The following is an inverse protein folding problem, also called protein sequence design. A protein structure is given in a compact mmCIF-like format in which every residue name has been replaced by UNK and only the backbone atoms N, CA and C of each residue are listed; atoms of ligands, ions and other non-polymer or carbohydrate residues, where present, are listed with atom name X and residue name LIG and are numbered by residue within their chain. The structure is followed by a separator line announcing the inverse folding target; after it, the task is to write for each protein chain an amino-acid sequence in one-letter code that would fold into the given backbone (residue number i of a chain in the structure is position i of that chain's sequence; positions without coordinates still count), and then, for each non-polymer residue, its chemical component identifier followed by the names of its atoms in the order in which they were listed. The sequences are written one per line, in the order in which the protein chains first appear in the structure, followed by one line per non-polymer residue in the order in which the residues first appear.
data_IF_823847508381
#
_entry.id   IF_823847508381
#
_cell.length_a   1.000
_cell.length_b   1.000
_cell.length_c   1.000
_cell.angle_alpha   90.00
_cell.angle_beta   90.00
_cell.angle_gamma   90.00
#
_symmetry.space_group_name_H-M   'P 1'
#
loop_
_entity.id
_entity.type
_entity.pdbx_description
1 polymer ?
2 non-polymer ?
3 water ?
#
# COMPACT_ATOMS: atom_id res chain seq x y z
N UNK A 21 4.14 -25.13 0.50
CA UNK A 21 5.24 -24.20 0.08
C UNK A 21 4.83 -23.37 -1.15
N UNK A 22 4.30 -22.17 -0.90
CA UNK A 22 3.90 -21.26 -1.97
C UNK A 22 4.96 -20.23 -2.38
N UNK A 23 6.23 -20.64 -2.35
CA UNK A 23 7.37 -19.77 -2.63
C UNK A 23 8.38 -20.42 -3.56
N UNK A 24 8.79 -19.68 -4.59
CA UNK A 24 9.82 -20.14 -5.52
C UNK A 24 10.93 -19.10 -5.72
N UNK A 25 12.18 -19.55 -5.65
CA UNK A 25 13.32 -18.73 -6.03
C UNK A 25 13.14 -18.15 -7.44
N UNK A 26 13.14 -16.82 -7.51
CA UNK A 26 13.13 -16.07 -8.77
C UNK A 26 14.56 -15.70 -9.20
N UNK A 27 14.73 -15.30 -10.47
CA UNK A 27 16.03 -14.90 -11.02
C UNK A 27 15.90 -13.60 -11.82
N UNK A 28 16.45 -13.58 -13.04
CA UNK A 28 16.26 -12.50 -14.04
C UNK A 28 17.25 -11.32 -13.97
N UNK A 32 20.14 -11.95 -10.72
CA UNK A 32 18.98 -11.43 -9.98
C UNK A 32 18.57 -12.40 -8.89
N UNK A 33 19.59 -12.98 -8.27
CA UNK A 33 19.47 -14.16 -7.39
C UNK A 33 19.11 -13.76 -5.95
N UNK A 34 18.26 -14.55 -5.29
CA UNK A 34 17.87 -14.26 -3.91
C UNK A 34 16.43 -13.80 -3.78
N UNK A 35 15.83 -13.36 -4.89
CA UNK A 35 14.40 -13.04 -4.92
C UNK A 35 13.48 -14.27 -4.81
N UNK A 36 12.22 -14.01 -4.50
CA UNK A 36 11.26 -15.07 -4.26
C UNK A 36 9.95 -14.54 -4.81
N UNK A 37 9.23 -15.43 -5.50
CA UNK A 37 7.87 -15.20 -5.90
C UNK A 37 6.94 -16.03 -5.00
N UNK A 38 6.05 -15.34 -4.30
CA UNK A 38 5.05 -15.96 -3.44
C UNK A 38 3.64 -15.71 -4.01
N UNK A 39 2.80 -16.74 -3.91
CA UNK A 39 1.39 -16.64 -4.24
C UNK A 39 0.55 -16.65 -2.97
N UNK A 40 -0.28 -15.64 -2.81
CA UNK A 40 -1.30 -15.69 -1.82
C UNK A 40 -2.66 -15.67 -2.51
N UNK A 41 -3.73 -15.88 -1.78
CA UNK A 41 -5.01 -15.98 -2.44
C UNK A 41 -5.54 -14.67 -3.05
N UNK A 42 -5.04 -13.50 -2.63
CA UNK A 42 -5.49 -12.24 -3.25
C UNK A 42 -4.54 -11.66 -4.33
N UNK A 43 -3.38 -12.28 -4.57
CA UNK A 43 -2.43 -11.73 -5.53
C UNK A 43 -1.09 -12.45 -5.52
N UNK A 44 -0.10 -11.89 -6.21
CA UNK A 44 1.25 -12.43 -6.18
C UNK A 44 2.19 -11.41 -5.58
N UNK A 45 3.21 -11.90 -4.90
CA UNK A 45 4.23 -11.04 -4.25
C UNK A 45 5.61 -11.36 -4.78
N UNK A 46 6.28 -10.37 -5.36
CA UNK A 46 7.70 -10.50 -5.74
C UNK A 46 8.57 -9.87 -4.64
N UNK A 47 9.38 -10.67 -3.96
CA UNK A 47 10.15 -10.18 -2.84
C UNK A 47 11.57 -10.00 -3.30
N UNK A 48 12.09 -8.79 -3.16
CA UNK A 48 13.47 -8.46 -3.60
C UNK A 48 14.32 -8.02 -2.42
N UNK A 49 15.41 -8.74 -2.15
CA UNK A 49 16.31 -8.34 -1.09
C UNK A 49 16.97 -6.99 -1.39
N UNK A 50 17.13 -6.22 -0.31
CA UNK A 50 17.75 -4.92 -0.33
C UNK A 50 18.87 -4.83 -1.33
N UNK A 51 19.77 -5.82 -1.31
CA UNK A 51 21.02 -5.74 -2.12
C UNK A 51 20.77 -5.85 -3.60
N UNK A 52 19.60 -6.32 -4.01
CA UNK A 52 19.31 -6.33 -5.44
C UNK A 52 19.03 -4.93 -5.98
N UNK A 53 18.91 -3.92 -5.11
CA UNK A 53 18.30 -2.65 -5.50
C UNK A 53 19.05 -1.43 -4.98
N UNK A 54 19.51 -1.50 -3.72
CA UNK A 54 19.99 -0.34 -3.01
C UNK A 54 21.42 -0.49 -2.61
N UNK A 55 22.10 0.65 -2.53
CA UNK A 55 23.48 0.71 -2.06
C UNK A 55 23.63 0.06 -0.69
N UNK A 56 22.74 0.40 0.24
CA UNK A 56 22.78 -0.16 1.59
C UNK A 56 21.40 -0.13 2.22
N UNK A 57 21.20 -0.91 3.29
CA UNK A 57 19.88 -1.07 3.91
C UNK A 57 19.31 0.19 4.54
N UNK A 58 20.13 1.19 4.74
CA UNK A 58 19.71 2.36 5.51
C UNK A 58 19.71 3.59 4.61
N UNK A 59 19.51 3.40 3.31
CA UNK A 59 19.44 4.53 2.39
C UNK A 59 18.51 4.21 1.22
N UNK A 60 18.03 5.26 0.54
CA UNK A 60 17.27 5.10 -0.71
C UNK A 60 18.08 5.29 -2.00
N UNK A 61 19.40 5.29 -1.89
CA UNK A 61 20.24 5.41 -3.11
C UNK A 61 20.20 4.09 -3.89
N UNK A 62 19.62 4.13 -5.08
CA UNK A 62 19.45 2.92 -5.88
C UNK A 62 20.63 2.66 -6.79
N UNK A 63 21.55 1.84 -6.29
CA UNK A 63 22.73 1.41 -7.05
C UNK A 63 22.43 1.19 -8.54
N UNK A 64 23.14 1.90 -9.42
CA UNK A 64 22.87 1.83 -10.88
C UNK A 64 23.11 0.48 -11.54
N UNK A 65 23.86 -0.39 -10.87
CA UNK A 65 24.16 -1.74 -11.36
C UNK A 65 22.92 -2.62 -11.36
N UNK A 66 21.82 -2.06 -10.89
CA UNK A 66 20.58 -2.79 -10.75
C UNK A 66 19.43 -2.04 -11.43
N UNK A 67 19.76 -1.05 -12.25
CA UNK A 67 18.77 -0.34 -13.05
C UNK A 67 18.18 -1.32 -14.03
N UNK A 68 19.01 -2.26 -14.44
CA UNK A 68 18.68 -3.21 -15.45
C UNK A 68 17.68 -4.21 -14.86
N UNK A 69 17.78 -4.46 -13.55
CA UNK A 69 16.89 -5.43 -12.96
C UNK A 69 15.45 -4.91 -12.96
N UNK A 70 15.29 -3.63 -12.65
CA UNK A 70 13.94 -3.02 -12.64
C UNK A 70 13.34 -2.91 -14.05
N UNK A 71 14.21 -2.65 -15.02
CA UNK A 71 13.81 -2.69 -16.43
C UNK A 71 13.15 -4.03 -16.79
N UNK A 72 13.72 -5.13 -16.30
CA UNK A 72 13.19 -6.45 -16.57
C UNK A 72 11.81 -6.64 -15.94
N UNK A 73 11.66 -6.24 -14.69
CA UNK A 73 10.37 -6.30 -14.02
C UNK A 73 9.36 -5.41 -14.76
N UNK A 74 9.81 -4.24 -15.21
CA UNK A 74 8.93 -3.35 -15.95
C UNK A 74 8.41 -4.01 -17.23
N UNK A 75 9.29 -4.75 -17.88
CA UNK A 75 8.98 -5.37 -19.17
C UNK A 75 7.96 -6.47 -18.97
N UNK A 76 8.14 -7.22 -17.90
CA UNK A 76 7.19 -8.24 -17.52
C UNK A 76 5.83 -7.63 -17.16
N UNK A 77 5.83 -6.50 -16.47
CA UNK A 77 4.56 -5.83 -16.14
C UNK A 77 3.74 -5.51 -17.38
N UNK A 78 4.45 -5.27 -18.47
CA UNK A 78 3.81 -4.92 -19.74
C UNK A 78 3.20 -6.13 -20.45
N UNK A 79 3.59 -7.35 -20.02
CA UNK A 79 2.86 -8.58 -20.37
C UNK A 79 1.60 -8.76 -19.56
N UNK A 80 1.33 -7.81 -18.65
CA UNK A 80 0.15 -7.93 -17.74
C UNK A 80 -1.05 -7.12 -18.25
N UNK A 81 -2.29 -7.62 -18.04
CA UNK A 81 -3.50 -6.83 -18.37
C UNK A 81 -3.50 -5.43 -17.75
N UNK A 82 -4.29 -4.50 -18.29
CA UNK A 82 -4.32 -3.18 -17.66
C UNK A 82 -5.09 -3.12 -16.32
N UNK A 83 -5.88 -4.15 -16.01
CA UNK A 83 -6.58 -4.15 -14.70
C UNK A 83 -5.70 -4.54 -13.48
N UNK A 84 -4.44 -4.93 -13.69
CA UNK A 84 -3.56 -5.27 -12.55
C UNK A 84 -3.05 -4.01 -11.87
N UNK A 85 -3.23 -3.91 -10.55
CA UNK A 85 -2.57 -2.84 -9.82
C UNK A 85 -1.21 -3.38 -9.38
N UNK A 86 -0.23 -2.50 -9.24
CA UNK A 86 1.08 -2.89 -8.76
C UNK A 86 1.47 -2.06 -7.58
N UNK A 87 1.67 -2.70 -6.44
CA UNK A 87 1.93 -1.95 -5.23
C UNK A 87 3.34 -2.23 -4.73
N UNK A 88 4.16 -1.19 -4.65
CA UNK A 88 5.55 -1.40 -4.28
C UNK A 88 5.67 -1.15 -2.82
N UNK A 89 6.15 -2.13 -2.08
CA UNK A 89 6.15 -2.11 -0.63
C UNK A 89 7.54 -2.04 0.00
N UNK A 90 7.75 -1.11 0.91
CA UNK A 90 9.00 -0.99 1.65
C UNK A 90 9.01 -1.48 3.10
N UNK A 91 10.11 -2.14 3.48
CA UNK A 91 10.35 -2.73 4.80
C UNK A 91 11.76 -2.41 5.30
N UNK A 92 11.91 -2.06 6.58
CA UNK A 92 13.26 -1.98 7.24
C UNK A 92 13.38 -2.84 8.53
N UNK A 93 14.61 -2.94 9.06
CA UNK A 93 14.85 -3.52 10.38
C UNK A 93 14.71 -2.42 11.47
N UNK A 94 15.07 -2.75 12.72
CA UNK A 94 15.12 -1.83 13.88
C UNK A 94 16.38 -0.99 14.03
N UNK A 95 17.20 -0.93 12.99
CA UNK A 95 18.45 -0.20 13.03
C UNK A 95 18.26 1.30 13.29
N UNK A 96 19.06 1.88 14.20
CA UNK A 96 18.99 3.34 14.45
C UNK A 96 19.20 4.18 13.17
N UNK A 97 18.56 5.34 13.07
CA UNK A 97 18.62 6.19 11.87
C UNK A 97 19.40 7.55 11.94
N UNK A 98 20.31 7.70 12.91
CA UNK A 98 21.08 8.96 13.11
C UNK A 98 21.96 9.36 11.90
N UNK A 99 22.87 8.44 11.54
CA UNK A 99 23.55 8.36 10.22
C UNK A 99 22.94 9.06 8.98
N UNK A 100 21.61 9.07 8.88
CA UNK A 100 20.95 9.46 7.63
C UNK A 100 19.95 10.61 7.78
N UNK A 101 19.35 10.95 6.65
CA UNK A 101 18.40 12.05 6.57
C UNK A 101 16.96 11.74 7.03
N UNK A 102 16.65 10.45 7.24
CA UNK A 102 15.27 10.04 7.53
C UNK A 102 14.99 10.09 9.04
N UNK A 103 13.72 10.30 9.41
CA UNK A 103 13.38 10.51 10.81
C UNK A 103 12.80 9.28 11.49
N UNK A 104 12.34 8.32 10.69
CA UNK A 104 11.68 7.13 11.17
C UNK A 104 11.81 6.05 10.12
N UNK A 105 11.65 4.81 10.56
CA UNK A 105 11.73 3.65 9.70
C UNK A 105 10.60 3.64 8.68
N UNK A 106 9.43 4.10 9.11
CA UNK A 106 8.35 4.39 8.22
C UNK A 106 8.80 5.30 7.07
N UNK A 107 9.48 6.38 7.40
CA UNK A 107 9.95 7.31 6.36
C UNK A 107 10.95 6.62 5.46
N UNK A 108 11.95 5.97 6.02
CA UNK A 108 12.94 5.29 5.20
C UNK A 108 12.30 4.27 4.21
N UNK A 109 11.38 3.45 4.68
CA UNK A 109 10.80 2.38 3.86
C UNK A 109 9.95 2.97 2.72
N UNK A 110 9.20 4.03 3.02
CA UNK A 110 8.41 4.75 2.04
C UNK A 110 9.27 5.25 0.89
N UNK A 111 10.41 5.81 1.26
CA UNK A 111 11.31 6.43 0.29
C UNK A 111 11.96 5.38 -0.60
N UNK A 112 12.39 4.28 -0.02
CA UNK A 112 12.87 3.16 -0.84
C UNK A 112 11.83 2.62 -1.83
N UNK A 113 10.57 2.52 -1.39
CA UNK A 113 9.50 2.01 -2.24
C UNK A 113 9.12 3.05 -3.30
N UNK A 114 9.09 4.32 -2.91
CA UNK A 114 8.84 5.36 -3.89
C UNK A 114 9.87 5.32 -5.01
N UNK A 115 11.14 5.22 -4.67
CA UNK A 115 12.19 5.21 -5.68
C UNK A 115 12.04 4.04 -6.64
N UNK A 116 11.76 2.85 -6.11
CA UNK A 116 11.58 1.70 -6.96
C UNK A 116 10.43 2.02 -7.92
N UNK A 117 9.39 2.66 -7.38
CA UNK A 117 8.23 2.99 -8.16
C UNK A 117 8.59 3.94 -9.27
N UNK A 118 9.32 5.00 -8.92
CA UNK A 118 9.70 5.99 -9.92
C UNK A 118 10.52 5.33 -11.04
N UNK A 119 11.50 4.50 -10.70
CA UNK A 119 12.28 3.78 -11.73
C UNK A 119 11.38 2.89 -12.60
N UNK A 120 10.41 2.19 -12.01
CA UNK A 120 9.42 1.42 -12.79
C UNK A 120 8.66 2.31 -13.77
N UNK A 121 8.38 3.55 -13.39
CA UNK A 121 7.78 4.55 -14.28
C UNK A 121 8.77 5.05 -15.36
N UNK A 122 10.00 5.36 -14.97
CA UNK A 122 11.05 5.63 -15.95
C UNK A 122 11.03 4.62 -17.11
N UNK A 123 10.90 3.35 -16.79
CA UNK A 123 10.87 2.31 -17.81
C UNK A 123 9.49 2.03 -18.42
N UNK A 124 8.52 2.88 -18.13
CA UNK A 124 7.33 2.90 -18.93
C UNK A 124 6.11 2.23 -18.36
N UNK A 125 6.18 1.71 -17.14
CA UNK A 125 4.93 1.29 -16.47
C UNK A 125 3.99 2.49 -16.26
N UNK A 126 2.69 2.26 -16.43
CA UNK A 126 1.71 3.34 -16.30
C UNK A 126 1.51 3.72 -14.81
N UNK A 127 1.76 5.01 -14.48
CA UNK A 127 1.56 5.54 -13.12
C UNK A 127 0.18 5.16 -12.55
N UNK A 128 -0.85 5.17 -13.39
CA UNK A 128 -2.20 4.75 -12.96
C UNK A 128 -2.28 3.31 -12.43
N UNK A 129 -1.24 2.51 -12.65
CA UNK A 129 -1.27 1.10 -12.16
C UNK A 129 -0.40 0.89 -10.95
N UNK A 130 0.12 1.96 -10.40
CA UNK A 130 1.16 1.92 -9.40
C UNK A 130 0.83 2.75 -8.14
N UNK A 131 1.30 2.24 -7.00
CA UNK A 131 1.30 2.92 -5.72
C UNK A 131 2.50 2.41 -4.93
N UNK A 132 2.82 3.08 -3.84
CA UNK A 132 3.91 2.65 -2.97
C UNK A 132 3.49 2.67 -1.51
N UNK A 133 4.01 1.72 -0.72
CA UNK A 133 3.59 1.56 0.64
C UNK A 133 4.79 1.42 1.54
N UNK A 134 4.59 1.71 2.82
CA UNK A 134 5.61 1.58 3.84
C UNK A 134 5.06 0.78 5.00
N UNK A 135 5.82 -0.22 5.43
CA UNK A 135 5.45 -1.04 6.60
C UNK A 135 6.34 -0.71 7.78
N UNK A 136 7.29 0.19 7.56
CA UNK A 136 8.30 0.47 8.57
C UNK A 136 9.04 -0.80 8.91
N UNK A 137 9.27 -1.01 10.20
CA UNK A 137 10.00 -2.17 10.71
C UNK A 137 9.10 -3.23 11.33
N UNK A 138 7.80 -3.10 11.12
CA UNK A 138 6.81 -3.87 11.85
C UNK A 138 6.57 -5.31 11.29
N UNK A 139 7.09 -5.59 10.09
CA UNK A 139 6.86 -6.87 9.41
C UNK A 139 8.14 -7.69 9.19
N UNK A 140 8.87 -8.02 10.27
CA UNK A 140 10.09 -8.78 9.96
C UNK A 140 9.76 -10.16 9.37
N UNK A 141 10.63 -10.68 8.52
CA UNK A 141 10.47 -12.07 8.06
C UNK A 141 11.36 -13.01 8.85
N UNK A 142 12.46 -12.48 9.35
CA UNK A 142 13.46 -13.23 10.11
C UNK A 142 14.04 -12.41 11.26
N UNK A 143 14.66 -13.08 12.24
CA UNK A 143 15.45 -12.38 13.24
C UNK A 143 16.64 -11.75 12.54
N UNK A 144 17.23 -10.70 13.13
CA UNK A 144 18.38 -10.01 12.58
C UNK A 144 19.71 -10.62 13.01
N UNK A 145 19.90 -11.92 12.76
CA UNK A 145 21.11 -12.58 13.25
C UNK A 145 22.11 -12.96 12.17
N UNK A 146 22.16 -12.20 11.07
CA UNK A 146 23.19 -12.39 10.04
C UNK A 146 23.41 -11.15 9.16
N UNK A 147 23.54 -11.39 7.85
CA UNK A 147 23.54 -10.36 6.84
C UNK A 147 22.43 -10.70 5.87
N UNK A 148 22.34 -11.98 5.54
CA UNK A 148 21.29 -12.44 4.66
C UNK A 148 19.94 -12.09 5.31
N UNK A 149 19.85 -12.31 6.63
CA UNK A 149 18.62 -11.99 7.37
C UNK A 149 18.27 -10.50 7.40
N UNK A 150 19.28 -9.67 7.61
CA UNK A 150 19.14 -8.23 7.50
C UNK A 150 18.60 -7.80 6.14
N UNK A 151 19.10 -8.41 5.06
CA UNK A 151 18.71 -8.08 3.68
C UNK A 151 17.23 -8.45 3.33
N UNK A 152 16.79 -9.57 3.90
CA UNK A 152 15.41 -9.98 3.87
C UNK A 152 14.54 -8.98 4.63
N UNK A 153 15.00 -8.48 5.77
CA UNK A 153 14.14 -7.57 6.54
C UNK A 153 14.08 -6.21 5.88
N UNK A 154 15.06 -5.92 5.04
CA UNK A 154 15.10 -4.64 4.32
C UNK A 154 14.64 -4.74 2.83
N UNK A 155 13.99 -5.86 2.52
CA UNK A 155 13.51 -6.15 1.17
C UNK A 155 12.52 -5.13 0.65
N UNK A 156 12.33 -5.15 -0.66
CA UNK A 156 11.16 -4.52 -1.24
C UNK A 156 10.24 -5.65 -1.75
N UNK A 157 8.92 -5.46 -1.64
CA UNK A 157 8.00 -6.43 -2.21
C UNK A 157 7.13 -5.72 -3.27
N UNK A 158 6.93 -6.36 -4.42
CA UNK A 158 6.01 -5.84 -5.41
C UNK A 158 4.78 -6.75 -5.35
N UNK A 159 3.62 -6.13 -5.09
CA UNK A 159 2.40 -6.94 -4.95
C UNK A 159 1.46 -6.66 -6.12
N UNK A 160 1.03 -7.74 -6.76
CA UNK A 160 0.17 -7.66 -7.95
C UNK A 160 -1.24 -8.19 -7.65
N UNK A 161 -2.27 -7.37 -7.89
CA UNK A 161 -3.65 -7.76 -7.60
C UNK A 161 -4.56 -7.05 -8.60
N UNK A 162 -5.87 -7.20 -8.47
CA UNK A 162 -6.82 -6.38 -9.20
C UNK A 162 -7.84 -5.98 -8.18
N UNK A 163 -8.78 -5.13 -8.63
CA UNK A 163 -9.92 -4.69 -7.84
C UNK A 163 -11.24 -5.39 -8.21
N UNK A 164 -11.20 -6.69 -8.47
CA UNK A 164 -12.42 -7.40 -8.89
C UNK A 164 -13.57 -7.24 -7.88
N UNK A 165 -14.77 -7.01 -8.37
CA UNK A 165 -15.92 -6.84 -7.45
C UNK A 165 -17.18 -7.59 -7.87
N UNK A 166 -17.03 -8.55 -8.78
CA UNK A 166 -18.19 -9.34 -9.22
C UNK A 166 -18.93 -9.96 -8.05
N UNK A 167 -18.15 -10.58 -7.15
CA UNK A 167 -18.73 -11.35 -6.03
C UNK A 167 -19.46 -10.40 -5.12
N UNK A 168 -18.86 -9.23 -4.92
CA UNK A 168 -19.45 -8.15 -4.16
C UNK A 168 -20.78 -7.66 -4.74
N UNK A 169 -20.80 -7.38 -6.05
CA UNK A 169 -22.01 -6.98 -6.75
C UNK A 169 -23.10 -8.05 -6.69
N UNK A 170 -22.73 -9.30 -6.94
CA UNK A 170 -23.66 -10.39 -6.78
C UNK A 170 -24.29 -10.32 -5.41
N UNK A 171 -23.49 -10.16 -4.37
CA UNK A 171 -24.04 -10.32 -3.03
C UNK A 171 -24.95 -9.18 -2.72
N UNK A 172 -24.55 -7.99 -3.12
CA UNK A 172 -25.29 -6.80 -2.84
C UNK A 172 -26.67 -6.86 -3.54
N UNK A 173 -26.69 -7.23 -4.82
CA UNK A 173 -27.95 -7.43 -5.53
C UNK A 173 -28.87 -8.39 -4.79
N UNK A 174 -28.37 -9.56 -4.42
CA UNK A 174 -29.23 -10.52 -3.74
C UNK A 174 -29.68 -9.97 -2.40
N UNK A 175 -28.76 -9.32 -1.69
CA UNK A 175 -29.07 -8.78 -0.37
C UNK A 175 -30.11 -7.65 -0.40
N UNK A 176 -30.04 -6.79 -1.41
CA UNK A 176 -31.06 -5.79 -1.63
C UNK A 176 -32.39 -6.43 -1.97
N UNK A 177 -32.34 -7.53 -2.72
CA UNK A 177 -33.56 -8.15 -3.17
C UNK A 177 -34.21 -9.05 -2.14
N UNK A 178 -33.49 -9.39 -1.07
CA UNK A 178 -34.00 -10.34 -0.09
C UNK A 178 -34.04 -9.84 1.34
N UNK A 179 -32.97 -9.18 1.80
CA UNK A 179 -32.99 -8.55 3.12
C UNK A 179 -33.68 -7.16 3.08
N UNK A 180 -34.84 -7.02 3.75
CA UNK A 180 -35.42 -5.68 3.77
C UNK A 180 -34.88 -4.89 4.98
N UNK B 22 -22.90 -2.00 -4.22
CA UNK B 22 -21.83 -2.52 -3.31
C UNK B 22 -21.21 -1.41 -2.46
N UNK B 23 -21.40 -0.17 -2.91
CA UNK B 23 -21.02 1.01 -2.14
C UNK B 23 -22.22 1.45 -1.31
N UNK B 24 -22.01 1.60 -0.01
CA UNK B 24 -23.05 2.10 0.89
C UNK B 24 -22.52 3.26 1.73
N UNK B 25 -23.40 4.23 2.02
CA UNK B 25 -23.07 5.37 2.88
C UNK B 25 -22.55 4.89 4.24
N UNK B 26 -21.47 5.50 4.71
CA UNK B 26 -20.85 5.18 6.00
C UNK B 26 -21.07 6.29 7.03
N UNK B 27 -22.17 6.18 7.77
CA UNK B 27 -22.54 7.14 8.81
C UNK B 27 -21.45 7.19 9.89
N UNK B 28 -20.77 8.34 9.96
CA UNK B 28 -19.71 8.59 10.94
C UNK B 28 -19.70 10.06 11.40
N UNK B 29 -19.62 10.99 10.46
CA UNK B 29 -19.61 12.42 10.78
C UNK B 29 -21.01 13.05 10.89
N UNK B 30 -21.98 12.44 10.20
CA UNK B 30 -23.42 12.84 10.20
C UNK B 30 -23.71 14.32 9.83
N UNK B 31 -22.90 14.86 8.93
CA UNK B 31 -23.13 16.18 8.34
C UNK B 31 -23.41 16.04 6.82
N UNK B 32 -23.23 14.83 6.30
CA UNK B 32 -23.44 14.55 4.88
C UNK B 32 -22.19 14.83 4.04
N UNK B 33 -21.03 14.42 4.57
CA UNK B 33 -19.74 14.54 3.88
C UNK B 33 -19.55 13.52 2.76
N UNK B 34 -20.00 12.29 2.99
CA UNK B 34 -19.81 11.21 2.05
C UNK B 34 -18.63 10.32 2.41
N UNK B 35 -18.60 9.85 3.65
CA UNK B 35 -17.78 8.69 3.98
C UNK B 35 -18.57 7.50 3.45
N UNK B 36 -17.92 6.62 2.70
CA UNK B 36 -18.64 5.45 2.21
C UNK B 36 -17.87 4.17 2.54
N UNK B 37 -18.60 3.07 2.68
CA UNK B 37 -18.00 1.77 2.72
C UNK B 37 -18.28 1.09 1.38
N UNK B 38 -17.21 0.56 0.78
CA UNK B 38 -17.32 -0.21 -0.43
C UNK B 38 -16.73 -1.61 -0.20
N UNK B 39 -17.39 -2.62 -0.74
CA UNK B 39 -16.84 -3.97 -0.76
C UNK B 39 -16.31 -4.32 -2.13
N UNK B 40 -15.12 -4.92 -2.14
CA UNK B 40 -14.56 -5.60 -3.32
C UNK B 40 -14.27 -7.05 -2.92
N UNK B 41 -13.92 -7.88 -3.89
CA UNK B 41 -13.76 -9.33 -3.65
C UNK B 41 -12.62 -9.75 -2.69
N UNK B 42 -11.56 -8.95 -2.61
CA UNK B 42 -10.49 -9.25 -1.66
C UNK B 42 -10.45 -8.30 -0.46
N UNK B 43 -11.50 -7.52 -0.24
CA UNK B 43 -11.52 -6.71 0.96
C UNK B 43 -12.57 -5.63 1.08
N UNK B 44 -12.42 -4.80 2.10
CA UNK B 44 -13.35 -3.73 2.43
C UNK B 44 -12.63 -2.37 2.41
N UNK B 45 -13.31 -1.36 1.87
CA UNK B 45 -12.75 -0.03 1.78
C UNK B 45 -13.65 1.04 2.43
N UNK B 46 -13.07 1.72 3.41
CA UNK B 46 -13.69 2.84 4.09
C UNK B 46 -13.15 4.15 3.53
N UNK B 47 -14.02 4.92 2.91
CA UNK B 47 -13.60 6.15 2.26
C UNK B 47 -13.87 7.37 3.13
N UNK B 48 -12.85 8.21 3.31
CA UNK B 48 -12.95 9.40 4.16
C UNK B 48 -12.50 10.66 3.39
N UNK B 49 -13.45 11.59 3.16
CA UNK B 49 -13.20 12.87 2.49
C UNK B 49 -12.21 13.75 3.24
N UNK B 50 -11.40 14.49 2.50
CA UNK B 50 -10.38 15.36 3.08
C UNK B 50 -10.92 16.28 4.17
N UNK B 51 -12.07 16.90 3.91
CA UNK B 51 -12.72 17.82 4.85
C UNK B 51 -13.01 17.16 6.18
N UNK B 52 -13.30 15.87 6.15
CA UNK B 52 -13.44 15.07 7.35
C UNK B 52 -12.15 14.98 8.19
N UNK B 53 -10.98 15.12 7.55
CA UNK B 53 -9.74 14.87 8.29
C UNK B 53 -8.77 16.05 8.34
N UNK B 54 -8.68 16.81 7.26
CA UNK B 54 -7.64 17.83 7.15
C UNK B 54 -8.17 19.24 7.03
N UNK B 55 -7.36 20.18 7.50
CA UNK B 55 -7.68 21.60 7.47
C UNK B 55 -7.91 22.02 6.01
N UNK B 56 -6.96 21.70 5.14
CA UNK B 56 -7.09 21.94 3.70
C UNK B 56 -6.66 20.74 2.87
N UNK B 57 -6.75 20.87 1.55
CA UNK B 57 -6.35 19.79 0.65
C UNK B 57 -4.85 19.80 0.30
N UNK B 58 -4.08 20.70 0.94
CA UNK B 58 -2.64 20.88 0.67
C UNK B 58 -1.73 20.72 1.91
N UNK B 59 -2.31 20.30 3.03
CA UNK B 59 -1.54 19.99 4.23
C UNK B 59 -1.93 18.62 4.85
N UNK B 60 -1.11 18.18 5.80
CA UNK B 60 -1.38 16.96 6.59
C UNK B 60 -1.63 17.26 8.07
N UNK B 61 -1.80 18.52 8.40
CA UNK B 61 -2.23 18.86 9.75
C UNK B 61 -3.72 18.55 9.85
N UNK B 62 -4.05 17.71 10.83
CA UNK B 62 -5.38 17.12 10.99
C UNK B 62 -6.36 18.00 11.73
N UNK B 63 -7.62 17.94 11.33
CA UNK B 63 -8.75 18.55 12.03
C UNK B 63 -8.82 18.13 13.49
N UNK B 64 -8.99 19.11 14.34
CA UNK B 64 -8.94 18.88 15.77
C UNK B 64 -10.22 18.19 16.26
N UNK B 65 -11.22 18.16 15.38
CA UNK B 65 -12.56 17.66 15.67
C UNK B 65 -12.76 16.24 15.15
N UNK B 66 -11.90 15.84 14.23
CA UNK B 66 -12.00 14.55 13.56
C UNK B 66 -11.39 13.37 14.33
N UNK B 67 -10.67 13.68 15.42
CA UNK B 67 -9.98 12.68 16.22
C UNK B 67 -10.92 11.61 16.74
N UNK B 68 -12.04 12.06 17.30
CA UNK B 68 -13.10 11.20 17.83
C UNK B 68 -13.55 10.20 16.79
N UNK B 69 -13.55 10.62 15.53
CA UNK B 69 -14.02 9.78 14.43
C UNK B 69 -13.02 8.66 14.08
N UNK B 70 -11.74 8.97 14.22
CA UNK B 70 -10.68 8.00 13.96
C UNK B 70 -10.62 7.00 15.12
N UNK B 71 -10.77 7.54 16.33
CA UNK B 71 -10.86 6.75 17.56
C UNK B 71 -11.95 5.69 17.40
N UNK B 72 -13.10 6.13 16.90
CA UNK B 72 -14.19 5.25 16.57
C UNK B 72 -13.70 4.08 15.69
N UNK B 73 -13.14 4.38 14.53
CA UNK B 73 -12.54 3.35 13.64
C UNK B 73 -11.49 2.47 14.32
N UNK B 74 -10.64 3.08 15.14
CA UNK B 74 -9.64 2.32 15.88
C UNK B 74 -10.29 1.29 16.77
N UNK B 75 -11.37 1.70 17.43
CA UNK B 75 -12.15 0.80 18.30
C UNK B 75 -12.80 -0.34 17.53
N UNK B 76 -13.33 -0.04 16.35
CA UNK B 76 -13.92 -1.07 15.50
C UNK B 76 -12.87 -2.03 14.92
N UNK B 77 -11.63 -1.56 14.77
CA UNK B 77 -10.56 -2.43 14.35
C UNK B 77 -10.30 -3.54 15.37
N UNK B 78 -10.29 -3.21 16.65
CA UNK B 78 -10.07 -4.24 17.67
C UNK B 78 -11.15 -5.30 17.67
N UNK B 79 -12.28 -5.00 17.07
CA UNK B 79 -13.33 -5.99 16.95
C UNK B 79 -13.08 -6.97 15.78
N UNK B 80 -12.18 -6.61 14.87
CA UNK B 80 -11.94 -7.41 13.67
C UNK B 80 -11.14 -8.72 13.90
N UNK B 81 -11.29 -9.72 13.00
CA UNK B 81 -10.47 -10.94 13.08
C UNK B 81 -8.98 -10.65 13.19
N UNK B 82 -8.27 -11.47 13.95
CA UNK B 82 -6.83 -11.31 14.19
C UNK B 82 -5.96 -11.25 12.94
N UNK B 83 -6.45 -11.81 11.84
CA UNK B 83 -5.68 -11.89 10.58
C UNK B 83 -5.67 -10.60 9.75
N UNK B 84 -6.50 -9.64 10.12
CA UNK B 84 -6.76 -8.46 9.27
C UNK B 84 -5.51 -7.56 9.15
N UNK B 85 -5.21 -7.08 7.95
CA UNK B 85 -4.24 -5.97 7.78
C UNK B 85 -5.00 -4.73 7.31
N UNK B 86 -4.54 -3.58 7.77
CA UNK B 86 -5.19 -2.31 7.49
C UNK B 86 -4.20 -1.42 6.77
N UNK B 87 -4.56 -1.01 5.56
CA UNK B 87 -3.71 -0.15 4.73
C UNK B 87 -4.40 1.18 4.55
N UNK B 88 -3.75 2.22 5.03
CA UNK B 88 -4.25 3.59 4.90
C UNK B 88 -3.68 4.26 3.63
N UNK B 89 -4.58 4.54 2.69
CA UNK B 89 -4.23 5.00 1.35
C UNK B 89 -4.55 6.47 1.15
N UNK B 90 -3.56 7.21 0.65
CA UNK B 90 -3.69 8.62 0.30
C UNK B 90 -3.87 8.89 -1.20
N UNK B 91 -4.72 9.87 -1.51
CA UNK B 91 -5.01 10.27 -2.90
C UNK B 91 -5.12 11.79 -2.96
N UNK B 92 -4.72 12.39 -4.07
CA UNK B 92 -4.91 13.83 -4.24
C UNK B 92 -5.49 14.08 -5.60
N UNK B 93 -6.08 15.28 -5.75
CA UNK B 93 -6.41 15.84 -7.04
C UNK B 93 -5.11 16.15 -7.75
N UNK B 94 -5.18 16.70 -8.95
CA UNK B 94 -3.94 17.06 -9.63
C UNK B 94 -3.65 18.57 -9.65
N UNK B 95 -4.28 19.31 -8.72
CA UNK B 95 -4.11 20.78 -8.62
C UNK B 95 -2.65 21.05 -8.21
N UNK B 96 -1.93 21.88 -8.99
CA UNK B 96 -0.50 22.20 -8.80
C UNK B 96 -0.12 22.54 -7.37
N UNK B 97 1.11 22.22 -7.02
CA UNK B 97 1.64 22.52 -5.68
C UNK B 97 2.56 23.71 -5.75
N UNK B 98 2.13 24.82 -5.17
CA UNK B 98 2.86 26.07 -5.27
C UNK B 98 3.27 26.52 -3.87
N UNK B 99 2.31 26.34 -2.97
CA UNK B 99 2.34 26.80 -1.58
C UNK B 99 3.42 26.15 -0.70
N UNK B 100 3.42 24.83 -0.62
CA UNK B 100 3.96 24.05 0.49
C UNK B 100 5.41 23.54 0.45
N UNK B 101 5.76 22.82 1.52
CA UNK B 101 7.00 22.05 1.66
C UNK B 101 6.99 20.77 0.82
N UNK B 102 5.83 20.44 0.25
CA UNK B 102 5.62 19.18 -0.44
C UNK B 102 6.05 19.29 -1.89
N UNK B 103 7.02 18.48 -2.24
CA UNK B 103 7.57 18.43 -3.59
C UNK B 103 6.77 17.60 -4.62
N UNK B 104 5.71 16.91 -4.19
CA UNK B 104 4.88 16.13 -5.11
C UNK B 104 3.53 15.71 -4.50
N UNK B 105 2.57 15.40 -5.36
CA UNK B 105 1.31 14.76 -4.95
C UNK B 105 1.59 13.42 -4.23
N UNK B 106 2.58 12.69 -4.73
CA UNK B 106 2.98 11.49 -4.04
C UNK B 106 3.38 11.80 -2.62
N UNK B 107 4.24 12.79 -2.44
CA UNK B 107 4.72 13.13 -1.11
C UNK B 107 3.57 13.65 -0.26
N UNK B 108 2.77 14.56 -0.78
CA UNK B 108 1.57 15.01 -0.08
C UNK B 108 0.69 13.83 0.40
N UNK B 109 0.28 12.95 -0.53
CA UNK B 109 -0.63 11.84 -0.20
C UNK B 109 -0.05 10.81 0.82
N UNK B 110 1.26 10.62 0.81
CA UNK B 110 1.89 9.67 1.71
C UNK B 110 1.81 10.21 3.14
N UNK B 111 2.11 11.49 3.27
CA UNK B 111 2.03 12.19 4.52
C UNK B 111 0.62 12.24 5.10
N UNK B 112 -0.39 12.46 4.27
CA UNK B 112 -1.76 12.36 4.73
C UNK B 112 -2.13 10.95 5.22
N UNK B 113 -1.76 9.91 4.49
CA UNK B 113 -2.01 8.50 4.89
C UNK B 113 -1.20 8.19 6.18
N UNK B 114 0.03 8.69 6.24
CA UNK B 114 0.88 8.50 7.39
C UNK B 114 0.25 9.04 8.67
N UNK B 115 -0.15 10.31 8.63
CA UNK B 115 -0.72 10.94 9.79
C UNK B 115 -1.95 10.20 10.28
N UNK B 116 -2.88 9.88 9.39
CA UNK B 116 -4.03 9.03 9.76
C UNK B 116 -3.64 7.69 10.44
N UNK B 117 -2.68 6.98 9.85
CA UNK B 117 -2.13 5.75 10.44
C UNK B 117 -1.64 5.97 11.89
N UNK B 118 -0.96 7.08 12.14
CA UNK B 118 -0.36 7.37 13.44
C UNK B 118 -1.40 7.58 14.54
N UNK B 119 -2.46 8.28 14.18
CA UNK B 119 -3.62 8.46 15.01
C UNK B 119 -4.25 7.11 15.33
N UNK B 120 -4.37 6.23 14.34
CA UNK B 120 -4.88 4.89 14.60
C UNK B 120 -4.03 4.20 15.67
N UNK B 121 -2.71 4.41 15.58
CA UNK B 121 -1.79 3.86 16.57
C UNK B 121 -2.00 4.46 17.97
N UNK B 122 -2.10 5.78 18.04
CA UNK B 122 -2.49 6.49 19.26
C UNK B 122 -3.63 5.77 19.98
N UNK B 123 -4.68 5.46 19.22
CA UNK B 123 -5.87 4.86 19.79
C UNK B 123 -5.83 3.31 19.90
N UNK B 124 -4.62 2.75 19.85
CA UNK B 124 -4.44 1.35 20.23
C UNK B 124 -4.53 0.31 19.13
N UNK B 125 -4.67 0.72 17.88
CA UNK B 125 -4.54 -0.20 16.78
C UNK B 125 -3.09 -0.72 16.76
N UNK B 126 -2.93 -2.04 16.61
CA UNK B 126 -1.62 -2.70 16.61
C UNK B 126 -0.80 -2.34 15.36
N UNK B 127 0.36 -1.67 15.56
CA UNK B 127 1.23 -1.22 14.45
C UNK B 127 1.64 -2.35 13.47
N UNK B 128 1.80 -3.56 14.00
CA UNK B 128 2.17 -4.72 13.19
C UNK B 128 1.10 -5.09 12.19
N UNK B 129 -0.04 -4.40 12.22
CA UNK B 129 -1.16 -4.67 11.28
C UNK B 129 -1.44 -3.46 10.39
N UNK B 130 -0.61 -2.43 10.49
CA UNK B 130 -0.79 -1.18 9.76
C UNK B 130 0.32 -0.90 8.76
N UNK B 131 -0.05 -0.15 7.73
CA UNK B 131 0.87 0.36 6.72
C UNK B 131 0.12 1.51 6.07
N UNK B 132 0.80 2.28 5.24
CA UNK B 132 0.16 3.41 4.56
C UNK B 132 0.73 3.49 3.18
N UNK B 133 -0.08 4.00 2.27
CA UNK B 133 0.20 3.92 0.84
C UNK B 133 -0.11 5.25 0.21
N UNK B 134 0.46 5.46 -0.96
CA UNK B 134 0.25 6.72 -1.67
C UNK B 134 0.01 6.41 -3.12
N UNK B 135 -1.05 7.00 -3.65
CA UNK B 135 -1.39 6.93 -5.07
C UNK B 135 -1.15 8.26 -5.79
N UNK B 136 -0.55 9.22 -5.10
CA UNK B 136 -0.42 10.59 -5.60
C UNK B 136 -1.74 11.03 -6.22
N UNK B 137 -1.69 11.58 -7.44
CA UNK B 137 -2.91 12.07 -8.10
C UNK B 137 -3.48 11.12 -9.15
N UNK B 138 -2.86 9.94 -9.28
CA UNK B 138 -3.33 8.86 -10.14
C UNK B 138 -4.66 8.31 -9.59
N UNK B 139 -5.35 7.53 -10.41
CA UNK B 139 -6.55 6.82 -9.95
C UNK B 139 -7.61 7.77 -9.36
N UNK B 140 -8.03 8.80 -10.13
CA UNK B 140 -9.04 9.69 -9.57
C UNK B 140 -10.43 9.06 -9.51
N UNK B 141 -11.25 9.58 -8.59
CA UNK B 141 -12.62 9.13 -8.41
C UNK B 141 -13.56 9.91 -9.36
N UNK B 142 -13.03 11.01 -9.89
CA UNK B 142 -13.76 11.91 -10.79
C UNK B 142 -12.76 12.75 -11.60
N UNK B 143 -13.17 13.27 -12.77
CA UNK B 143 -12.20 14.08 -13.52
C UNK B 143 -11.82 15.32 -12.75
N UNK B 144 -10.57 15.75 -12.82
CA UNK B 144 -10.13 16.95 -12.13
C UNK B 144 -10.57 18.27 -12.82
N UNK B 145 -11.86 18.49 -13.00
CA UNK B 145 -12.36 19.51 -13.94
C UNK B 145 -13.32 20.59 -13.38
N UNK B 146 -13.57 20.53 -12.09
CA UNK B 146 -14.35 21.53 -11.39
C UNK B 146 -13.83 21.44 -9.98
N UNK B 147 -14.17 22.43 -9.15
CA UNK B 147 -13.63 22.43 -7.79
C UNK B 147 -14.27 21.34 -6.97
N UNK B 148 -15.49 20.96 -7.37
CA UNK B 148 -16.20 19.87 -6.75
C UNK B 148 -15.40 18.58 -6.83
N UNK B 149 -15.19 18.12 -8.07
CA UNK B 149 -14.53 16.86 -8.34
C UNK B 149 -13.09 16.86 -7.83
N UNK B 150 -12.36 17.95 -8.06
CA UNK B 150 -11.00 18.04 -7.56
C UNK B 150 -10.93 17.69 -6.08
N UNK B 151 -11.84 18.24 -5.28
CA UNK B 151 -11.84 17.95 -3.84
C UNK B 151 -12.26 16.49 -3.52
N UNK B 152 -13.11 15.92 -4.37
CA UNK B 152 -13.51 14.53 -4.24
C UNK B 152 -12.30 13.60 -4.36
N UNK B 153 -11.28 14.04 -5.11
CA UNK B 153 -10.09 13.22 -5.33
C UNK B 153 -9.08 13.28 -4.18
N UNK B 154 -9.31 14.17 -3.22
CA UNK B 154 -8.40 14.38 -2.10
C UNK B 154 -8.58 13.49 -0.87
N UNK B 155 -9.47 12.50 -0.99
CA UNK B 155 -9.78 11.53 0.06
C UNK B 155 -8.65 10.61 0.59
N UNK B 156 -8.94 9.94 1.70
CA UNK B 156 -8.13 8.90 2.26
C UNK B 156 -8.96 7.61 2.24
N UNK B 157 -8.37 6.49 1.89
CA UNK B 157 -9.13 5.24 1.91
C UNK B 157 -8.39 4.25 2.78
N UNK B 158 -9.11 3.63 3.70
CA UNK B 158 -8.53 2.63 4.52
C UNK B 158 -8.98 1.27 3.95
N UNK B 159 -8.03 0.41 3.59
CA UNK B 159 -8.32 -0.91 3.04
C UNK B 159 -8.02 -2.05 4.03
N UNK B 160 -8.96 -2.99 4.12
CA UNK B 160 -8.92 -4.14 5.03
C UNK B 160 -8.92 -5.46 4.23
N UNK B 161 -7.99 -6.34 4.57
CA UNK B 161 -7.77 -7.58 3.85
C UNK B 161 -7.01 -8.57 4.75
N UNK B 162 -6.81 -9.80 4.28
CA UNK B 162 -5.96 -10.75 5.03
C UNK B 162 -4.93 -11.28 4.04
N UNK B 163 -3.97 -12.05 4.52
CA UNK B 163 -2.98 -12.73 3.68
C UNK B 163 -3.24 -14.21 3.56
N UNK B 164 -4.50 -14.60 3.55
CA UNK B 164 -4.92 -15.96 3.29
C UNK B 164 -4.14 -16.57 2.11
N UNK B 165 -3.56 -17.73 2.34
CA UNK B 165 -2.93 -18.44 1.25
C UNK B 165 -3.31 -19.93 1.26
N UNK B 166 -4.47 -20.27 1.80
CA UNK B 166 -4.92 -21.67 1.75
C UNK B 166 -5.03 -22.17 0.31
N UNK B 167 -5.70 -21.40 -0.54
CA UNK B 167 -5.99 -21.81 -1.93
C UNK B 167 -4.70 -22.01 -2.72
N UNK B 168 -3.73 -21.15 -2.43
CA UNK B 168 -2.42 -21.18 -3.04
C UNK B 168 -1.68 -22.41 -2.60
N UNK B 169 -1.75 -22.73 -1.31
CA UNK B 169 -1.10 -23.92 -0.81
C UNK B 169 -1.73 -25.18 -1.34
N UNK B 170 -3.06 -25.22 -1.44
CA UNK B 170 -3.70 -26.38 -2.03
C UNK B 170 -3.19 -26.56 -3.43
N UNK B 171 -3.16 -25.47 -4.18
CA UNK B 171 -2.75 -25.58 -5.55
C UNK B 171 -1.32 -26.07 -5.70
N UNK B 172 -0.43 -25.56 -4.86
CA UNK B 172 0.96 -25.91 -4.98
C UNK B 172 1.20 -27.36 -4.60
N UNK B 173 0.42 -27.89 -3.65
CA UNK B 173 0.54 -29.28 -3.30
C UNK B 173 0.04 -30.17 -4.43
N UNK B 174 -1.09 -29.80 -5.03
CA UNK B 174 -1.62 -30.60 -6.14
C UNK B 174 -0.63 -30.59 -7.31
N UNK B 175 -0.16 -29.40 -7.64
CA UNK B 175 0.84 -29.21 -8.68
C UNK B 175 2.15 -30.03 -8.50
N UNK B 176 2.65 -30.14 -7.28
CA UNK B 176 3.86 -30.90 -7.08
C UNK B 176 3.64 -32.42 -7.20
N UNK B 177 2.43 -32.88 -6.92
CA UNK B 177 2.10 -34.28 -7.11
C UNK B 177 1.81 -34.59 -8.56
N UNK B 178 1.29 -33.63 -9.29
CA UNK B 178 0.77 -33.90 -10.63
C UNK B 178 1.64 -33.38 -11.79
N UNK B 179 2.47 -32.38 -11.51
CA UNK B 179 3.31 -31.78 -12.54
C UNK B 179 4.80 -32.19 -12.45
N UNK B 180 5.69 -31.31 -11.92
CA UNK B 180 7.15 -31.47 -12.15
C UNK B 180 7.85 -32.48 -11.23
X LIG C 1 22.03 -8.90 16.86
X LIG C 1 22.53 -9.94 17.74
X LIG C 1 20.56 -8.91 16.76
X LIG C 1 22.51 -7.63 17.38
X LIG C 1 22.54 -9.13 15.51
X LIG D 1 9.28 4.34 13.37
X LIG D 1 9.29 3.01 13.95
X LIG D 1 8.11 5.07 13.88
X LIG D 1 10.52 5.04 13.72
X LIG D 1 9.17 4.19 11.91
X LIG E 1 -20.39 11.54 6.71
X LIG E 1 -20.19 11.38 5.25
X LIG E 1 -19.28 10.89 7.44
X LIG E 1 -20.40 12.97 7.06
X LIG E 1 -21.67 10.93 7.11
#
# INVERSE_FOLDING_TARGET
GIDPFTEEQMASESSKPASQNTETKATIARKGEGSVLEQIDQGSILKLPSNLLFENATSDAINQDMMLYIERIAKIIQKLPKRVHINVRGFTDDTPLVKTRFKSHYELAANRAYRVMKVLIQYGVNPNQLSFSSYGSTNPIAPNDSLENRMKNNRVEIFFSTDANDLSKIHSILDNEFNPHKQQE
GIDPFTEEQMASESSKPASQNTETKATIARKGEGSVLEQIDQGSILKLPSNLLFENATSDAINQDMMLYIERIAKIIQKLPKRVHINVRGFTDDTPLVKTRFKSHYELAANRAYRVMKVLIQYGVNPNQLSFSSYGSTNPIAPNDSLENRMKNNRVEIFFSTDANDLSKIHSILDNEFNPHKQQE
SO4 S O1 O2 O3 O4
SO4 S O1 O2 O3 O4
SO4 S O1 O2 O3 O4
#
